data_IF_468798454069
#
_entry.id   IF_468798454069
#
_cell.length_a   1.000
_cell.length_b   1.000
_cell.length_c   1.000
_cell.angle_alpha   90.00
_cell.angle_beta   90.00
_cell.angle_gamma   90.00
#
_symmetry.space_group_name_H-M   'P 1'
#
loop_
_entity.id
_entity.type
_entity.pdbx_description
1 polymer ?
#
# COMPACT_ATOMS: atom_id res chain seq x y z
N UNK A 1 14.68 -0.92 -0.06
CA UNK A 1 14.21 0.43 -0.62
C UNK A 1 13.44 0.62 -0.16
N UNK A 2 13.15 2.29 0.35
CA UNK A 2 11.98 2.93 1.49
C UNK A 2 11.53 4.25 0.57
N UNK A 3 10.33 3.93 0.33
CA UNK A 3 9.69 5.31 0.15
C UNK A 3 8.29 6.04 0.86
N UNK A 4 9.09 6.95 2.21
CA UNK A 4 7.74 7.51 2.30
C UNK A 4 8.08 8.98 2.72
N UNK A 5 7.13 10.29 3.64
CA UNK A 5 7.63 10.93 3.89
C UNK A 5 8.63 10.92 4.78
N UNK A 6 9.26 12.22 4.60
CA UNK A 6 10.32 12.63 5.74
C UNK A 6 9.89 12.85 7.04
N UNK A 7 10.51 11.75 7.89
CA UNK A 7 10.30 11.63 9.26
C UNK A 7 11.49 11.32 10.14
N UNK A 8 11.46 11.54 11.41
CA UNK A 8 12.51 10.77 12.30
C UNK A 8 11.83 9.46 12.16
N UNK A 9 10.84 8.45 12.23
CA UNK A 9 10.54 7.38 12.41
C UNK A 9 11.32 6.90 10.74
N UNK A 10 11.05 7.61 9.70
CA UNK A 10 11.94 6.56 8.66
C UNK A 10 13.25 6.88 8.90
N UNK A 11 14.17 7.54 9.49
CA UNK A 11 15.60 7.56 9.95
C UNK A 11 15.60 6.56 10.76
N UNK A 12 14.87 6.60 11.87
CA UNK A 12 15.14 5.91 12.86
C UNK A 12 15.67 4.11 12.02
N UNK A 13 14.07 4.07 11.35
CA UNK A 13 13.69 2.45 10.42
C UNK A 13 15.32 1.71 9.19
N UNK A 14 15.80 3.09 8.86
CA UNK A 14 16.88 3.32 8.40
C UNK A 14 17.92 2.77 9.00
N UNK A 15 18.15 3.16 10.37
CA UNK A 15 19.09 2.80 10.72
C UNK A 15 19.52 1.74 11.76
N UNK A 16 17.82 1.13 11.94
CA UNK A 16 17.90 0.21 12.69
C UNK A 16 17.92 -1.47 11.20
N UNK A 17 17.79 -0.97 10.25
CA UNK A 17 17.84 -2.09 9.11
C UNK A 17 19.28 -2.21 8.68
N UNK A 18 20.42 -0.84 8.52
CA UNK A 18 21.36 -0.82 8.32
C UNK A 18 22.39 -1.61 9.67
N UNK A 19 21.97 -1.40 11.00
CA UNK A 19 22.63 -1.77 11.89
C UNK A 19 22.46 -3.66 11.65
N UNK A 20 21.88 -3.96 10.89
CA UNK A 20 20.96 -5.40 11.06
C UNK A 20 21.69 -5.50 9.54
N UNK A 21 22.56 -5.01 9.27
CA UNK A 21 23.19 -5.37 7.75
C UNK A 21 23.21 -5.41 6.29
N UNK A 22 21.89 -4.92 6.37
CA UNK A 22 21.07 -4.75 5.12
C UNK A 22 21.14 -3.41 4.50
N UNK A 23 21.39 -3.42 2.84
CA UNK A 23 22.00 -2.27 2.63
C UNK A 23 20.55 -1.80 2.09
N UNK A 24 20.06 -0.31 2.91
CA UNK A 24 19.23 0.52 2.65
C UNK A 24 19.31 1.83 1.89
N UNK A 25 18.71 2.30 1.01
CA UNK A 25 18.35 3.34 0.19
C UNK A 25 16.93 3.59 0.45
N UNK A 26 16.91 4.79 0.49
CA UNK A 26 15.22 5.55 0.91
C UNK A 26 15.19 7.31 0.21
N UNK A 27 14.15 7.08 -0.10
CA UNK A 27 14.07 8.55 -0.63
C UNK A 27 12.78 8.77 0.59
N UNK A 28 12.61 10.55 1.01
CA UNK A 28 11.45 11.54 1.29
C UNK A 28 10.60 11.60 0.40
N UNK A 29 9.63 11.43 0.57
CA UNK A 29 8.28 12.27 -0.34
C UNK A 29 7.03 11.99 0.08
N UNK A 30 6.13 12.53 -0.13
CA UNK A 30 5.12 12.95 0.17
C UNK A 30 4.30 12.53 -0.93
N UNK A 31 3.75 11.30 -1.08
CA UNK A 31 2.74 10.69 -2.07
C UNK A 31 1.32 11.32 -2.68
N UNK A 32 0.80 12.04 -1.51
CA UNK A 32 0.08 13.16 -2.60
C UNK A 32 0.20 14.12 -3.07
N UNK A 33 1.96 14.40 -3.42
CA UNK A 33 2.22 14.82 -3.95
C UNK A 33 2.13 14.43 -5.62
N UNK A 34 1.46 14.30 -6.23
CA UNK A 34 1.23 13.47 -7.81
C UNK A 34 3.17 13.78 -8.54
N UNK A 35 3.49 15.19 -8.15
CA UNK A 35 4.88 15.54 -9.16
C UNK A 35 5.85 15.21 -8.97
N UNK A 36 5.94 14.99 -7.04
CA UNK A 36 6.97 14.28 -6.90
C UNK A 36 7.38 13.22 -6.75
N UNK A 37 6.67 12.12 -6.89
CA UNK A 37 6.65 10.74 -7.05
C UNK A 37 7.51 10.20 -7.55
N UNK A 38 7.50 10.66 -9.72
CA UNK A 38 8.16 9.97 -10.52
C UNK A 38 9.89 10.66 -10.15
N UNK A 39 9.99 11.96 -9.37
CA UNK A 39 11.28 11.93 -9.73
C UNK A 39 11.91 11.23 -8.42
N UNK A 40 11.02 11.00 -6.89
CA UNK A 40 11.55 10.39 -5.94
C UNK A 40 12.39 8.83 -6.51
N UNK A 41 11.09 8.52 -7.32
CA UNK A 41 11.28 6.87 -7.67
C UNK A 41 12.83 6.91 -8.88
N UNK A 42 12.73 7.97 -9.58
CA UNK A 42 14.00 7.85 -10.65
C UNK A 42 15.28 7.95 -9.66
N UNK A 43 14.99 8.64 -8.73
CA UNK A 43 16.24 8.71 -8.07
C UNK A 43 16.72 7.72 -7.16
N UNK A 44 15.70 6.76 -6.17
CA UNK A 44 15.82 5.18 -5.73
C UNK A 44 16.32 4.51 -6.65
N UNK A 45 15.63 4.24 -7.96
CA UNK A 45 16.42 3.18 -8.93
C UNK A 45 16.94 3.82 -9.73
N UNK A 46 17.85 4.32 -9.35
CA UNK A 46 19.10 5.37 -9.87
C UNK A 46 20.43 4.26 -8.91
N UNK A 47 20.04 4.24 -7.68
CA UNK A 47 20.88 4.19 -6.53
C UNK A 47 20.81 2.43 -6.11
N UNK A 48 19.27 2.08 -6.02
CA UNK A 48 19.18 0.82 -5.56
C UNK A 48 18.69 -0.54 -6.59
N UNK A 49 18.51 0.41 -7.59
CA UNK A 49 18.08 -0.78 -8.77
C UNK A 49 16.69 -0.94 -8.87
N UNK A 50 16.09 -1.89 -9.50
CA UNK A 50 14.42 -2.58 -9.67
C UNK A 50 14.54 -3.62 -8.26
N UNK A 51 13.62 -2.99 -7.96
CA UNK A 51 13.78 -4.49 -6.62
C UNK A 51 12.73 -5.95 -7.54
N UNK A 52 12.86 -6.55 -6.52
CA UNK A 52 12.07 -8.23 -6.41
C UNK A 52 10.63 -8.03 -6.28
N UNK A 53 10.79 -6.89 -4.77
CA UNK A 53 8.70 -7.18 -4.57
C UNK A 53 9.35 -5.21 -4.37
N UNK A 54 7.68 -4.87 -4.38
CA UNK A 54 7.47 -3.80 -4.21
C UNK A 54 6.03 -3.78 -3.35
N UNK A 55 5.84 -3.25 -1.95
CA UNK A 55 4.72 -3.70 -0.96
C UNK A 55 3.93 -2.14 -1.12
N UNK A 56 3.06 -1.73 -1.78
CA UNK A 56 2.25 -0.76 -1.91
C UNK A 56 1.26 -0.48 -0.44
N UNK A 57 2.03 -0.26 0.35
CA UNK A 57 1.51 -0.05 2.06
C UNK A 57 0.94 1.31 2.24
N UNK A 58 1.66 2.29 1.55
CA UNK A 58 1.26 3.54 2.06
C UNK A 58 -0.49 4.54 1.83
N UNK A 59 -0.79 5.18 2.60
CA UNK A 59 -2.68 4.82 2.56
C UNK A 59 -2.84 5.72 3.49
N UNK A 60 -4.41 7.05 3.50
CA UNK A 60 -5.14 7.48 4.74
C UNK A 60 -6.57 6.93 4.18
N UNK A 61 -7.07 7.25 5.28
CA UNK A 61 -8.40 6.99 5.62
C UNK A 61 -9.09 8.47 5.88
N UNK A 62 -10.46 8.31 5.57
CA UNK A 62 -11.59 9.63 5.75
C UNK A 62 -13.14 9.14 6.18
N UNK A 63 -12.97 9.38 6.76
CA UNK A 63 -14.56 10.14 7.60
C UNK A 63 -15.61 10.93 7.60
N UNK A 64 -16.89 10.50 7.45
CA UNK A 64 -17.51 11.42 6.93
C UNK A 64 -18.61 11.54 5.79
N UNK A 65 -19.80 12.17 6.22
CA UNK A 65 -20.92 11.57 5.11
C UNK A 65 -20.10 12.29 3.44
N UNK A 66 -20.41 11.52 2.41
CA UNK A 66 -20.08 12.06 1.54
C UNK A 66 -20.80 13.37 0.48
N UNK A 67 -22.01 13.47 0.96
CA UNK A 67 -22.61 14.74 0.45
C UNK A 67 -21.84 16.26 1.16
N UNK A 68 -20.81 16.17 2.31
CA UNK A 68 -20.76 16.74 2.87
C UNK A 68 -18.85 17.18 2.38
N UNK A 69 -18.60 15.91 2.36
CA UNK A 69 -16.97 15.70 2.15
C UNK A 69 -16.59 16.84 0.99
N UNK A 70 -15.38 17.53 1.82
CA UNK A 70 -14.82 18.79 0.42
C UNK A 70 -14.29 17.81 -0.31
N UNK A 71 -13.70 19.02 -1.91
CA UNK A 71 -13.72 17.82 -3.40
C UNK A 71 -11.90 17.95 -3.10
N UNK A 72 -11.37 18.79 -1.82
CA UNK A 72 -9.96 18.61 -1.81
C UNK A 72 -9.73 17.33 -0.91
N UNK A 73 -10.36 16.71 0.06
CA UNK A 73 -9.78 15.63 0.42
C UNK A 73 -10.27 14.32 -0.18
N UNK A 74 -11.24 14.71 -1.17
CA UNK A 74 -11.85 13.44 -2.28
C UNK A 74 -10.38 13.52 -3.20
N UNK A 75 -9.82 14.29 -3.63
CA UNK A 75 -8.83 14.06 -4.42
C UNK A 75 -7.60 13.81 -3.68
N UNK A 76 -7.24 14.05 -2.67
CA UNK A 76 -5.86 13.47 -1.78
C UNK A 76 -6.19 12.24 -1.38
N UNK A 77 -7.62 11.44 -1.00
CA UNK A 77 -7.52 10.40 -0.70
C UNK A 77 -7.35 9.54 -2.06
N UNK A 78 -7.94 10.10 -2.88
CA UNK A 78 -7.93 9.03 -3.97
C UNK A 78 -6.56 9.83 -4.82
N UNK A 79 -5.59 10.47 -4.77
CA UNK A 79 -4.63 10.37 -5.44
C UNK A 79 -3.40 9.76 -4.15
N UNK A 80 -3.29 9.66 -2.76
CA UNK A 80 -2.74 8.64 -2.21
C UNK A 80 -2.75 6.84 -2.14
N UNK A 81 -4.21 6.98 -2.06
CA UNK A 81 -4.57 5.36 -2.24
C UNK A 81 -4.34 4.79 -3.24
N UNK A 82 -4.74 5.62 -4.99
CA UNK A 82 -4.85 5.02 -6.10
C UNK A 82 -3.70 5.71 -6.85
N UNK A 83 -3.65 6.88 -7.45
CA UNK A 83 -3.10 7.13 -8.21
C UNK A 83 -1.27 7.29 -7.64
N UNK A 84 -1.07 7.10 -6.64
CA UNK A 84 0.19 6.87 -5.93
C UNK A 84 0.84 5.72 -6.33
N UNK A 85 0.09 4.56 -6.24
CA UNK A 85 -0.08 3.12 -6.36
C UNK A 85 0.27 2.87 -8.09
N UNK A 86 -0.84 3.74 -8.95
CA UNK A 86 -0.32 3.78 -10.26
C UNK A 86 0.75 4.36 -10.79
N UNK A 87 1.42 5.25 -10.00
CA UNK A 87 2.29 6.11 -10.80
C UNK A 87 4.26 5.04 -10.19
N UNK A 88 3.54 4.53 -8.53
CA UNK A 88 4.84 3.76 -8.50
C UNK A 88 4.90 2.32 -9.85
N UNK A 89 3.42 1.81 -9.73
CA UNK A 89 3.25 0.78 -10.61
C UNK A 89 4.21 0.85 -12.24
N UNK A 90 3.70 1.69 -12.34
CA UNK A 90 4.10 2.81 -14.11
C UNK A 90 5.78 2.87 -14.26
N UNK A 91 6.53 3.48 -13.09
CA UNK A 91 7.54 3.43 -13.26
C UNK A 91 8.81 1.86 -12.68
N UNK A 92 8.10 1.67 -11.79
CA UNK A 92 8.75 0.31 -12.06
C UNK A 92 8.74 -1.34 -12.96
N UNK A 93 7.92 -0.99 -13.47
CA UNK A 93 7.01 -2.10 -14.72
C UNK A 93 8.08 -1.97 -15.84
N UNK A 94 8.84 -1.21 -15.98
CA UNK A 94 9.76 -1.62 -17.35
C UNK A 94 10.86 -2.27 -16.93
N UNK A 95 11.59 -2.02 -15.58
CA UNK A 95 12.66 -2.67 -15.32
C UNK A 95 12.12 -4.05 -14.57
N UNK A 96 11.12 -4.17 -13.95
CA UNK A 96 10.47 -5.58 -13.60
C UNK A 96 10.30 -6.52 -14.72
N UNK A 97 9.84 -6.16 -16.18
CA UNK A 97 9.89 -6.69 -17.09
C UNK A 97 11.32 -6.69 -17.72
N UNK A 98 11.99 -6.26 -17.86
CA UNK A 98 13.77 -6.62 -18.00
C UNK A 98 14.22 -7.07 -17.51
N UNK A 99 13.81 -7.59 -16.13
CA UNK A 99 14.67 -8.25 -15.30
C UNK A 99 13.75 -10.31 -15.36
N UNK A 100 13.05 -9.98 -16.08
CA UNK A 100 11.84 -11.63 -16.78
C UNK A 100 11.15 -11.42 -15.68
N UNK A 101 10.95 -10.39 -14.58
CA UNK A 101 9.49 -10.63 -13.68
C UNK A 101 10.03 -9.88 -12.48
N UNK A 102 8.96 -9.98 -11.52
CA UNK A 102 8.84 -9.41 -10.42
C UNK A 102 7.54 -9.59 -9.59
N UNK A 103 7.39 -9.34 -8.11
CA UNK A 103 6.14 -9.11 -7.31
C UNK A 103 5.43 -7.67 -7.18
N UNK A 104 4.46 -7.52 -6.83
CA UNK A 104 3.54 -6.86 -6.82
C UNK A 104 2.71 -6.94 -5.74
N UNK A 105 2.65 -5.99 -4.22
CA UNK A 105 1.77 -6.31 -3.39
C UNK A 105 0.74 -5.15 -3.02
N UNK A 106 -0.33 -4.69 -2.96
CA UNK A 106 -0.88 -4.23 -2.84
C UNK A 106 -2.10 -4.23 -1.93
N UNK A 107 -2.25 -2.91 -0.20
CA UNK A 107 -2.54 -3.56 0.60
C UNK A 107 -4.19 -3.07 0.81
N UNK A 108 -4.71 -3.73 0.15
CA UNK A 108 -6.23 -3.37 0.13
C UNK A 108 -6.68 -3.22 1.92
N UNK A 109 -8.28 -3.28 1.87
CA UNK A 109 -9.33 -3.11 2.79
C UNK A 109 -10.28 -3.77 2.57
N UNK A 110 -10.94 -4.71 3.83
CA UNK A 110 -12.29 -5.10 3.88
C UNK A 110 -13.20 -4.11 3.52
N UNK A 111 -12.82 -2.81 3.67
CA UNK A 111 -13.79 -1.14 2.83
C UNK A 111 -13.99 -1.75 1.17
N UNK A 112 -13.14 -2.13 0.63
CA UNK A 112 -12.57 -2.90 -0.80
C UNK A 112 -14.57 -3.43 -1.44
N UNK A 113 -15.09 -4.31 -0.68
CA UNK A 113 -15.94 -5.25 -0.71
C UNK A 113 -17.09 -4.56 0.00
N UNK A 114 -16.83 -3.97 0.66
CA UNK A 114 -18.16 -4.04 1.94
C UNK A 114 -18.68 -2.09 1.72
N UNK A 115 -19.93 -1.57 2.17
CA UNK A 115 -19.99 -0.13 2.09
C UNK A 115 -20.40 -0.21 3.79
N UNK A 116 -19.56 1.10 4.57
CA UNK A 116 -19.82 1.38 5.81
C UNK A 116 -20.28 3.07 5.75
N UNK A 117 -21.27 3.26 6.41
CA UNK A 117 -22.10 4.49 6.85
C UNK A 117 -20.43 5.46 6.49
N UNK A 118 -20.33 6.76 6.80
CA UNK A 118 -18.75 7.58 6.75
C UNK A 118 -17.78 7.16 6.35
N UNK A 119 -17.62 6.15 5.34
CA UNK A 119 -16.81 5.92 4.66
C UNK A 119 -16.30 5.56 3.72
N UNK A 120 -17.17 6.23 2.48
CA UNK A 120 -18.14 5.75 1.20
C UNK A 120 -16.36 6.43 0.06
N UNK A 121 -16.10 6.94 0.63
CA UNK A 121 -14.50 7.73 -0.17
C UNK A 121 -13.46 6.49 0.16
N UNK A 122 -13.16 6.13 1.08
CA UNK A 122 -12.48 5.08 1.42
C UNK A 122 -13.09 3.95 1.15
N UNK A 123 -13.83 3.79 0.72
CA UNK A 123 -14.70 2.47 0.20
C UNK A 123 -14.32 2.17 -1.60
N UNK A 124 -14.64 3.52 -1.65
CA UNK A 124 -14.53 4.25 -3.46
C UNK A 124 -12.68 3.97 -4.01
N UNK A 125 -12.20 4.60 -2.73
CA UNK A 125 -10.79 4.18 -3.19
C UNK A 125 -9.68 3.02 -3.31
N UNK A 126 -10.23 2.31 -2.31
CA UNK A 126 -10.19 0.32 -2.05
C UNK A 126 -10.62 -0.56 -2.89
N UNK A 127 -11.89 -0.14 -3.52
CA UNK A 127 -12.20 -0.67 -4.83
C UNK A 127 -11.79 -1.09 -5.90
N UNK A 128 -11.65 0.55 -6.39
CA UNK A 128 -10.85 1.20 -6.91
C UNK A 128 -9.63 0.79 -6.98
N UNK A 129 -8.72 0.55 -6.22
CA UNK A 129 -6.85 0.17 -5.79
C UNK A 129 -7.24 -1.93 -6.39
N UNK A 130 -8.48 -2.22 -5.55
CA UNK A 130 -8.58 -3.91 -6.09
C UNK A 130 -8.76 -4.15 -7.45
N UNK A 131 -9.68 -3.71 -7.69
CA UNK A 131 -9.70 -3.54 -9.70
C UNK A 131 -8.42 -3.53 -10.33
N UNK A 132 -7.77 -2.27 -10.13
CA UNK A 132 -6.27 -2.05 -10.22
C UNK A 132 -5.44 -2.91 -10.37
N UNK A 133 -5.52 -3.68 -9.29
CA UNK A 133 -4.43 -4.40 -8.98
C UNK A 133 -4.79 -6.36 -10.06
N UNK A 134 -5.91 -6.48 -10.04
CA UNK A 134 -6.95 -7.38 -11.38
C UNK A 134 -6.67 -7.13 -12.50
N UNK A 135 -6.65 -5.65 -13.01
CA UNK A 135 -6.57 -5.87 -14.25
C UNK A 135 -4.51 -5.66 -14.35
N UNK A 136 -3.81 -5.16 -13.81
CA UNK A 136 -2.47 -5.31 -13.44
C UNK A 136 -1.64 -6.59 -13.59
N UNK A 137 -2.53 -7.64 -13.04
CA UNK A 137 -2.31 -8.81 -13.22
C UNK A 137 -2.35 -9.37 -13.76
N UNK A 138 -3.42 -9.26 -14.36
CA UNK A 138 -3.71 -10.10 -16.10
C UNK A 138 -3.04 -9.53 -17.19
N UNK A 139 -2.37 -7.87 -17.06
CA UNK A 139 -1.79 -7.53 -18.32
C UNK A 139 -0.10 -7.94 -18.11
N UNK A 140 0.38 -8.21 -16.97
CA UNK A 140 1.81 -8.44 -16.87
C UNK A 140 2.39 -9.65 -16.22
N UNK A 141 0.87 -10.72 -16.49
CA UNK A 141 1.54 -12.14 -16.29
C UNK A 141 2.27 -12.57 -17.02
N UNK A 142 2.39 -12.22 -18.41
CA UNK A 142 3.04 -12.36 -19.39
C UNK A 142 4.45 -12.42 -19.26
N UNK A 143 4.85 -11.54 -18.63
CA UNK A 143 6.31 -10.81 -18.30
C UNK A 143 6.94 -11.25 -17.07
N UNK A 144 6.02 -12.43 -16.37
CA UNK A 144 6.28 -12.80 -14.83
C UNK A 144 6.01 -11.89 -14.13
N UNK A 145 5.33 -10.80 -14.23
CA UNK A 145 5.30 -10.19 -12.85
C UNK A 145 3.71 -10.64 -12.18
N UNK A 146 4.30 -10.90 -10.94
CA UNK A 146 2.85 -11.56 -10.41
C UNK A 146 2.35 -10.29 -9.35
N UNK A 147 1.25 -9.53 -9.61
CA UNK A 147 0.59 -9.07 -8.66
C UNK A 147 -0.70 -9.62 -7.13
N UNK A 148 -0.66 -9.59 -6.30
CA UNK A 148 -1.13 -9.43 -5.37
C UNK A 148 -1.64 -8.89 -4.52
N UNK A 149 -2.98 -9.03 -3.85
CA UNK A 149 -3.67 -7.71 -2.68
C UNK A 149 -3.95 -8.27 -1.62
N UNK A 150 -3.83 -7.74 -0.65
CA UNK A 150 -4.06 -7.85 0.13
C UNK A 150 -5.03 -7.14 0.95
N UNK A 151 -6.52 -8.04 1.49
CA UNK A 151 -7.27 -7.37 1.81
C UNK A 151 -7.32 -7.29 3.54
N UNK A 152 -7.37 -6.35 3.85
CA UNK A 152 -7.60 -6.39 5.25
C UNK A 152 -8.61 -5.45 6.00
N UNK A 153 -9.12 -6.68 7.21
CA UNK A 153 -9.72 -5.47 8.31
C UNK A 153 -9.15 -4.53 8.77
N UNK A 154 -10.05 -3.98 10.31
CA UNK A 154 -9.16 -3.48 11.02
C UNK A 154 -8.04 -3.16 11.69
N UNK A 155 -7.11 -2.71 11.24
CA UNK A 155 -5.08 -3.09 11.69
C UNK A 155 -5.53 -1.89 12.77
N UNK A 156 -4.40 -2.20 13.59
CA UNK A 156 -4.05 -1.18 15.17
C UNK A 156 -2.92 -0.87 14.59
N UNK A 157 -3.11 0.60 14.09
CA UNK A 157 -1.99 1.21 13.29
C UNK A 157 -2.42 2.72 13.78
N UNK A 158 -1.19 3.70 13.81
CA UNK A 158 -1.83 5.53 14.11
C UNK A 158 -3.04 6.09 12.91
N UNK A 159 -3.14 5.22 11.81
CA UNK A 159 -4.02 5.57 10.52
C UNK A 159 -5.51 6.63 11.92
N UNK A 160 -5.79 5.13 12.92
CA UNK A 160 -6.58 5.64 13.40
C UNK A 160 -6.78 6.68 14.51
N UNK A 161 -5.65 7.14 14.54
CA UNK A 161 -5.67 8.69 15.54
C UNK A 161 -5.28 9.97 14.29
N UNK A 162 -5.12 9.54 13.06
CA UNK A 162 -5.64 11.00 12.21
C UNK A 162 -6.39 11.55 12.38
N UNK A 163 -6.21 13.08 11.70
CA UNK A 163 -7.07 14.08 11.74
C UNK A 163 -8.57 13.72 11.10
N UNK A 164 -8.31 13.00 9.90
CA UNK A 164 -9.34 13.06 9.23
C UNK A 164 -10.20 11.52 9.70
N UNK A 165 -10.20 10.35 10.58
CA UNK A 165 -10.76 9.79 10.61
C UNK A 165 -11.84 9.71 12.12
N UNK A 166 -12.74 10.14 12.43
CA UNK A 166 -13.46 9.88 13.47
C UNK A 166 -14.09 8.06 13.93
N UNK A 167 -13.77 7.57 14.39
CA UNK A 167 -14.42 6.13 14.78
C UNK A 167 -13.98 5.69 16.51
N UNK A 168 -15.20 5.27 16.93
CA UNK A 168 -14.91 4.27 18.19
C UNK A 168 -14.61 3.09 18.15
N UNK A 169 -13.75 2.23 17.19
CA UNK A 169 -13.71 0.94 17.43
C UNK A 169 -12.43 0.37 18.74
N UNK A 170 -13.16 -0.31 19.41
CA UNK A 170 -11.73 -1.06 20.29
C UNK A 170 -10.93 -1.44 19.79
N UNK A 171 -9.89 -0.65 19.65
CA UNK A 171 -8.20 -0.69 19.68
C UNK A 171 -7.61 -2.74 19.89
N UNK A 172 -8.57 -2.79 20.65
CA UNK A 172 -7.73 -4.26 21.09
C UNK A 172 -8.71 -5.37 20.35
N UNK A 173 -9.53 -5.34 19.72
CA UNK A 173 -10.72 -6.21 19.12
C UNK A 173 -9.44 -5.75 16.92
N UNK A 174 -8.47 -4.98 16.74
CA UNK A 174 -8.20 -5.22 15.72
C UNK A 174 -7.12 -6.28 15.41
N UNK A 175 -6.72 -5.74 14.16
CA UNK A 175 -5.18 -6.94 14.25
C UNK A 175 -4.10 -6.20 14.75
N UNK A 176 -3.34 -7.16 15.25
CA UNK A 176 -1.87 -6.83 15.35
C UNK A 176 -1.04 -6.54 14.09
N UNK A 177 -0.51 -5.12 14.36
CA UNK A 177 0.17 -4.59 12.76
C UNK A 177 1.84 -6.30 12.64
N UNK A 178 1.77 -6.34 13.65
CA UNK A 178 3.42 -7.15 13.39
C UNK A 178 2.57 -8.73 12.54
N UNK A 179 1.14 -9.34 13.12
CA UNK A 179 0.91 -10.57 11.72
C UNK A 179 0.64 -9.98 10.92
N UNK A 180 -0.45 -8.84 10.05
CA UNK A 180 0.33 -8.41 9.21
C UNK A 180 0.96 -8.53 8.36
N UNK A 181 2.50 -7.77 8.97
CA UNK A 181 3.86 -8.04 8.65
C UNK A 181 4.02 -9.43 8.04
N UNK A 182 3.66 -10.40 9.03
CA UNK A 182 4.01 -11.73 9.08
C UNK A 182 3.03 -12.25 7.53
N UNK A 183 1.73 -11.69 7.34
CA UNK A 183 1.18 -12.04 6.29
C UNK A 183 1.90 -11.60 4.86
N UNK A 184 2.14 -10.33 4.96
CA UNK A 184 2.86 -9.92 3.72
C UNK A 184 4.36 -10.52 4.01
N UNK A 185 5.23 -10.91 4.49
CA UNK A 185 6.15 -11.09 4.02
C UNK A 185 5.67 -12.57 3.87
N UNK A 186 4.62 -13.82 3.62
CA UNK A 186 4.49 -14.81 3.11
C UNK A 186 4.32 -14.31 2.23
N UNK A 187 3.30 -13.55 1.35
CA UNK A 187 3.11 -13.05 0.15
C UNK A 187 4.16 -12.81 -0.61
N UNK A 188 5.38 -12.01 -0.13
CA UNK A 188 6.67 -12.06 -0.72
C UNK A 188 7.37 -13.09 -1.16
N UNK A 189 7.47 -14.11 -0.05
CA UNK A 189 8.13 -15.63 -0.39
C UNK A 189 7.88 -16.35 -1.27
N UNK A 190 6.55 -16.16 -1.75
CA UNK A 190 6.05 -17.16 -2.32
C UNK A 190 7.14 -17.24 -4.24
N UNK A 191 7.18 -18.35 -4.24
CA UNK A 191 8.44 -18.84 -5.62
C UNK A 191 7.77 -18.16 -6.78
N UNK A 192 8.67 -18.28 -8.04
CA UNK A 192 8.35 -17.16 -9.31
C UNK A 192 6.97 -18.39 -9.94
N UNK A 193 6.66 -19.25 -9.33
CA UNK A 193 6.30 -20.32 -10.29
C UNK A 193 4.67 -20.19 -9.94
N UNK A 194 4.46 -19.52 -8.48
CA UNK A 194 2.95 -19.40 -8.12
C UNK A 194 2.96 -17.99 -8.09
N UNK A 195 1.24 -17.43 -7.91
CA UNK A 195 0.77 -16.65 -7.57
C UNK A 195 -0.14 -16.35 -5.87
N UNK A 196 -0.45 -16.13 -4.86
CA UNK A 196 -1.22 -15.88 -3.81
C UNK A 196 -2.19 -14.22 -4.88
N UNK A 197 -3.04 -14.70 -5.22
CA UNK A 197 -4.01 -13.36 -5.97
C UNK A 197 -4.36 -12.74 -4.83
N UNK A 198 -5.21 -13.35 -4.04
CA UNK A 198 -5.68 -12.05 -3.25
C UNK A 198 -5.61 -13.23 -1.58
N UNK A 199 -5.37 -12.33 -0.85
CA UNK A 199 -5.25 -13.15 1.23
C UNK A 199 -6.09 -12.08 1.78
N UNK A 200 -6.69 -12.35 2.33
CA UNK A 200 -7.58 -11.58 3.35
C UNK A 200 -7.53 -12.09 4.92
N UNK A 201 -7.30 -10.92 5.35
CA UNK A 201 -6.92 -11.65 6.92
C UNK A 201 -7.60 -10.17 7.95
N UNK A 202 -8.99 -10.79 8.49
CA UNK A 202 -9.93 -10.19 9.25
C UNK A 202 -9.17 -10.99 11.08
N UNK A 203 -9.42 -9.76 11.74
CA UNK A 203 -10.09 -9.67 13.36
C UNK A 203 -11.11 -10.84 13.80
N UNK A 204 -11.09 -11.90 14.24
CA UNK A 204 -11.84 -12.96 14.18
C UNK A 204 -13.13 -12.19 15.25
N UNK A 205 -13.54 -10.75 15.30
CA UNK A 205 -14.23 -10.45 15.83
C UNK A 205 -15.07 -10.00 14.71
N UNK A 206 -14.37 -10.01 13.37
CA UNK A 206 -15.10 -9.51 12.41
C UNK A 206 -15.11 -8.43 11.80
N UNK A 207 -15.95 -7.97 11.15
CA UNK A 207 -15.69 -6.37 10.79
C UNK A 207 -16.40 -5.58 11.42
N UNK A 208 -15.03 -4.43 12.74
CA UNK A 208 -15.55 -3.71 13.36
C UNK A 208 -16.30 -2.38 12.82
#
# INVERSE_FOLDING_TARGET
>A
MLLARPSSDLNQLCDELSSGGCAVHRVGVDLSDAEAIQPALHALLQEGGTPDVVINNAGMAYTGALAEMPLSQWLNLMQLNLTAVFQVCQALIPGLRARGGGQIINVSSHAAHNAFPDWGAYCASKAALSSFSRCLAVEERAHGIRVSTITLGAVNTPLWDSETVDSSFDRRAMLDAGRVAEALLFLAQQPATQVVEDLTLMPAAGAL
#
